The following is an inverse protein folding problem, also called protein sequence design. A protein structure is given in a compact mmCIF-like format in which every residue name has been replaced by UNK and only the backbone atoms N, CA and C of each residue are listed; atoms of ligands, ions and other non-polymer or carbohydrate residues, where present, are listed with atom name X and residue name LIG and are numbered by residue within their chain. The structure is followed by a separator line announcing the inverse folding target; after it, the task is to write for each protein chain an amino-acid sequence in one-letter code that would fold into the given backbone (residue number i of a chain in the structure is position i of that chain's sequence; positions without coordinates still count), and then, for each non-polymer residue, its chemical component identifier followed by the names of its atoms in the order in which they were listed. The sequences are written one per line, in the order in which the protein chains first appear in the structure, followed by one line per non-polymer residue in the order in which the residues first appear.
data_IF_592119094032
#
_entry.id   IF_592119094032
#
_cell.length_a   1.000
_cell.length_b   1.000
_cell.length_c   1.000
_cell.angle_alpha   90.00
_cell.angle_beta   90.00
_cell.angle_gamma   90.00
#
_symmetry.space_group_name_H-M   'P 1'
#
loop_
_entity.id
_entity.type
_entity.pdbx_description
1 polymer ?
#
# COMPACT_ATOMS: atom_id res chain seq x y z
N UNK A 1 58.45 12.15 18.05
CA UNK A 1 57.05 12.17 16.89
C UNK A 1 55.94 12.17 17.98
N UNK A 2 55.32 13.54 17.47
CA UNK A 2 54.81 14.43 18.70
C UNK A 2 53.53 14.17 18.20
N UNK A 3 52.67 13.96 19.69
CA UNK A 3 51.69 13.52 20.51
C UNK A 3 50.20 14.80 19.96
N UNK A 4 50.64 16.19 18.83
CA UNK A 4 50.06 16.91 18.72
C UNK A 4 49.90 16.70 17.30
N UNK A 5 50.21 15.73 16.55
CA UNK A 5 49.73 15.36 15.23
C UNK A 5 48.74 14.21 15.27
N UNK A 6 48.83 13.44 16.15
CA UNK A 6 47.75 11.81 16.30
C UNK A 6 46.38 12.86 17.03
N UNK A 7 46.20 13.75 17.48
CA UNK A 7 45.20 14.10 18.04
C UNK A 7 44.36 15.32 17.00
N UNK A 8 45.19 15.69 15.83
CA UNK A 8 44.88 16.26 14.54
C UNK A 8 44.15 14.89 13.74
N UNK A 9 44.78 13.87 13.81
CA UNK A 9 44.00 13.16 13.13
C UNK A 9 42.83 12.30 13.57
N UNK A 10 43.10 12.07 14.74
CA UNK A 10 41.61 11.35 15.37
C UNK A 10 40.48 12.53 15.08
N UNK A 11 40.59 13.89 15.30
CA UNK A 11 39.61 14.87 15.41
C UNK A 11 39.26 15.07 13.89
N UNK A 12 39.84 14.96 13.03
CA UNK A 12 39.59 14.94 11.43
C UNK A 12 38.78 13.42 11.20
N UNK A 13 39.56 12.57 11.43
CA UNK A 13 38.49 11.30 11.33
C UNK A 13 37.13 11.27 11.62
N UNK A 14 37.07 11.59 13.28
CA UNK A 14 35.42 11.77 13.84
C UNK A 14 34.64 12.58 13.36
N UNK A 15 35.49 13.74 12.48
CA UNK A 15 34.23 14.94 11.73
C UNK A 15 33.83 13.98 10.19
N UNK A 16 34.49 13.49 9.88
CA UNK A 16 34.19 12.91 9.05
C UNK A 16 33.37 11.99 9.00
N UNK A 17 33.73 11.03 10.02
CA UNK A 17 32.34 10.48 10.21
C UNK A 17 31.50 10.90 10.95
N UNK A 18 31.18 11.31 11.61
CA UNK A 18 29.73 12.50 11.66
C UNK A 18 29.17 13.18 10.64
N UNK A 19 29.93 13.39 9.67
CA UNK A 19 29.50 13.96 8.36
C UNK A 19 29.42 13.32 7.32
N UNK A 20 29.84 11.89 7.52
CA UNK A 20 29.37 10.30 6.46
C UNK A 20 27.56 10.35 7.33
N UNK A 21 27.97 9.98 8.52
CA UNK A 21 26.29 9.31 9.41
C UNK A 21 25.68 10.48 8.89
N UNK A 22 25.89 11.93 8.75
CA UNK A 22 24.76 13.12 8.63
C UNK A 22 24.54 12.99 7.06
N UNK A 23 25.15 12.15 5.99
CA UNK A 23 24.66 12.13 4.60
C UNK A 23 24.27 11.30 4.13
N UNK A 24 24.12 10.06 5.06
CA UNK A 24 23.43 8.41 4.46
C UNK A 24 22.16 9.02 4.10
N UNK A 25 21.80 9.17 2.90
CA UNK A 25 20.55 9.26 2.69
C UNK A 25 19.54 8.76 3.94
N UNK A 26 19.06 9.15 4.61
CA UNK A 26 17.93 8.04 5.41
C UNK A 26 17.09 7.40 4.33
N UNK A 27 17.57 5.94 4.44
CA UNK A 27 17.38 4.94 3.89
C UNK A 27 15.50 4.73 3.90
N UNK A 28 15.00 5.54 3.17
CA UNK A 28 13.96 5.86 2.83
C UNK A 28 12.97 4.44 3.15
N UNK A 29 12.27 4.16 4.53
CA UNK A 29 11.57 2.96 4.71
C UNK A 29 11.17 2.42 3.40
N UNK A 30 11.66 1.26 2.82
CA UNK A 30 11.29 0.77 1.16
C UNK A 30 10.20 1.16 0.94
N UNK A 31 9.94 1.71 0.18
CA UNK A 31 8.64 2.28 -0.35
C UNK A 31 8.04 0.88 -0.30
N UNK A 32 6.80 0.68 0.61
CA UNK A 32 6.46 -0.71 0.18
C UNK A 32 5.99 -1.05 -1.47
N UNK A 33 5.98 -1.83 -2.31
CA UNK A 33 5.54 -2.05 -3.12
C UNK A 33 4.49 -2.06 -3.84
N UNK A 34 3.23 -1.09 -3.65
CA UNK A 34 1.92 -0.85 -3.28
C UNK A 34 1.61 0.39 -3.05
N UNK A 35 2.71 1.23 -2.39
CA UNK A 35 1.82 2.75 -2.43
C UNK A 35 2.18 3.12 -4.22
N UNK A 36 2.25 2.54 -4.98
CA UNK A 36 2.45 2.48 -6.59
C UNK A 36 1.06 1.78 -6.93
N UNK A 37 0.02 1.50 -6.28
CA UNK A 37 -1.07 1.06 -6.53
C UNK A 37 -2.02 2.25 -6.74
N UNK A 38 -1.65 3.32 -6.37
CA UNK A 38 -2.59 4.55 -6.63
C UNK A 38 -2.70 5.18 -8.29
N UNK A 39 -1.52 4.97 -8.75
CA UNK A 39 -1.38 4.86 -9.96
C UNK A 39 -2.11 4.16 -11.03
N UNK A 40 -2.10 2.66 -10.45
CA UNK A 40 -2.40 2.00 -11.33
C UNK A 40 -4.20 1.76 -11.14
N UNK A 41 -4.38 1.87 -10.08
CA UNK A 41 -6.03 2.15 -10.03
C UNK A 41 -6.55 3.18 -10.50
N UNK A 42 -5.80 4.50 -10.25
CA UNK A 42 -6.13 5.97 -11.27
C UNK A 42 -6.15 6.16 -13.01
N UNK A 43 -5.24 4.71 -13.69
CA UNK A 43 -5.29 4.28 -15.19
C UNK A 43 -6.03 3.17 -15.36
N UNK A 44 -6.54 2.70 -14.80
CA UNK A 44 -7.52 0.76 -14.98
C UNK A 44 -8.76 1.59 -15.12
N UNK A 45 -8.83 1.12 -16.39
CA UNK A 45 -10.13 0.91 -16.77
C UNK A 45 -11.29 -0.21 -16.34
N UNK A 46 -10.49 -1.31 -15.91
CA UNK A 46 -10.99 -2.79 -15.45
C UNK A 46 -10.15 -2.69 -14.49
N UNK A 47 -10.84 -3.15 -12.89
CA UNK A 47 -9.99 -4.05 -12.09
C UNK A 47 -10.53 -5.27 -11.73
N UNK A 48 -10.27 -6.36 -12.15
CA UNK A 48 -11.14 -7.65 -11.72
C UNK A 48 -9.37 -8.61 -11.36
N UNK A 49 -11.00 -9.18 -10.10
CA UNK A 49 -10.27 -10.53 -9.86
C UNK A 49 -10.61 -11.77 -10.66
N UNK A 50 -9.30 -12.08 -11.12
CA UNK A 50 -9.76 -13.58 -12.05
C UNK A 50 -8.25 -14.44 -11.79
N UNK A 51 -9.10 -15.79 -12.40
CA UNK A 51 -8.61 -17.05 -12.11
C UNK A 51 -7.38 -17.33 -13.58
N UNK A 52 -6.04 -17.73 -13.12
CA UNK A 52 -5.46 -18.15 -14.48
C UNK A 52 -5.96 -19.55 -15.01
N UNK A 53 -6.51 -19.77 -16.25
CA UNK A 53 -6.91 -20.83 -16.50
C UNK A 53 -5.85 -21.37 -17.57
N UNK A 54 -5.09 -20.54 -18.76
CA UNK A 54 -3.59 -21.01 -19.28
C UNK A 54 -2.93 -20.05 -19.45
N UNK A 55 -1.85 -20.28 -19.81
CA UNK A 55 -0.51 -19.23 -20.18
C UNK A 55 0.32 -20.00 -21.09
N UNK A 56 0.41 -19.22 -22.53
CA UNK A 56 1.52 -19.55 -23.44
C UNK A 56 2.35 -18.89 -23.61
N UNK A 57 3.42 -18.96 -24.59
CA UNK A 57 4.85 -17.87 -24.74
C UNK A 57 3.98 -17.33 -26.36
N UNK A 58 4.41 -15.93 -26.61
CA UNK A 58 4.05 -15.86 -28.14
C UNK A 58 5.69 -14.84 -28.19
N UNK A 59 6.28 -15.62 -29.06
CA UNK A 59 7.46 -14.93 -29.63
C UNK A 59 7.25 -13.98 -30.53
N UNK A 60 7.54 -13.04 -30.79
CA UNK A 60 8.85 -12.40 -30.38
C UNK A 60 7.35 -11.47 -28.55
N UNK A 61 6.46 -11.49 -28.42
CA UNK A 61 5.46 -10.15 -27.81
C UNK A 61 5.25 -10.62 -26.74
N UNK A 62 5.61 -11.82 -26.19
CA UNK A 62 5.64 -11.56 -24.23
C UNK A 62 4.76 -13.51 -23.92
N UNK A 63 4.72 -13.09 -22.57
CA UNK A 63 3.36 -14.25 -22.29
C UNK A 63 2.03 -13.68 -22.22
N UNK A 64 1.49 -14.44 -23.01
CA UNK A 64 -0.52 -14.34 -23.10
C UNK A 64 -0.48 -15.15 -22.07
N UNK A 65 -1.50 -14.33 -21.55
CA UNK A 65 -1.95 -15.11 -20.18
C UNK A 65 -3.62 -15.68 -20.52
N UNK A 66 -4.61 -16.31 -20.22
CA UNK A 66 -5.68 -16.48 -20.28
C UNK A 66 -6.26 -16.50 -18.86
N UNK A 67 -7.00 -15.98 -18.58
CA UNK A 67 -7.48 -15.63 -17.16
C UNK A 67 -9.80 -15.53 -17.05
N UNK A 68 -10.14 -16.33 -16.32
CA UNK A 68 -11.39 -16.26 -15.85
C UNK A 68 -11.53 -15.15 -14.80
N UNK A 69 -12.87 -14.12 -15.26
CA UNK A 69 -12.90 -13.55 -14.34
C UNK A 69 -13.93 -13.95 -13.29
N UNK A 70 -13.77 -13.66 -12.04
CA UNK A 70 -14.43 -14.40 -10.72
C UNK A 70 -15.43 -13.29 -10.23
N UNK A 71 -14.39 -11.98 -10.75
CA UNK A 71 -15.59 -10.63 -9.42
C UNK A 71 -14.59 -9.33 -10.35
N UNK A 72 -15.47 -8.60 -10.80
CA UNK A 72 -15.27 -6.91 -11.37
C UNK A 72 -15.38 -5.91 -9.97
N UNK A 73 -14.37 -5.20 -9.88
CA UNK A 73 -14.63 -4.11 -8.82
C UNK A 73 -14.22 -2.88 -9.32
N UNK A 74 -14.12 -2.93 -10.95
CA UNK A 74 -13.95 -1.89 -11.24
C UNK A 74 -14.09 -1.73 -12.99
N UNK A 75 -15.13 -1.47 -13.91
CA UNK A 75 -15.45 -1.63 -14.80
C UNK A 75 -16.96 -2.46 -15.41
N UNK A 76 -17.34 -3.22 -16.63
CA UNK A 76 -17.87 -4.07 -16.56
C UNK A 76 -17.36 -5.40 -17.39
N UNK A 77 -16.47 -6.29 -16.26
CA UNK A 77 -15.47 -7.20 -16.57
C UNK A 77 -16.83 -8.08 -15.77
N UNK A 78 -18.14 -8.70 -16.80
CA UNK A 78 -19.11 -9.62 -15.90
C UNK A 78 -17.83 -10.72 -15.39
N UNK A 79 -18.43 -11.55 -14.83
CA UNK A 79 -18.16 -12.34 -13.84
C UNK A 79 -18.22 -13.96 -14.78
N UNK A 80 -17.45 -14.81 -14.74
CA UNK A 80 -17.86 -15.73 -16.02
C UNK A 80 -16.91 -15.60 -17.34
N UNK A 81 -16.32 -14.44 -17.56
CA UNK A 81 -15.57 -13.91 -18.75
C UNK A 81 -14.55 -14.44 -18.94
N UNK A 82 -14.29 -14.97 -19.57
CA UNK A 82 -13.07 -15.06 -20.14
C UNK A 82 -12.11 -13.95 -20.90
N UNK A 83 -10.58 -13.45 -20.09
CA UNK A 83 -9.77 -12.79 -20.54
C UNK A 83 -8.64 -12.99 -20.99
N UNK A 84 -8.40 -12.54 -21.95
CA UNK A 84 -6.48 -12.39 -22.13
C UNK A 84 -6.00 -11.27 -22.18
N UNK A 85 -4.61 -11.21 -21.81
CA UNK A 85 -3.87 -10.03 -21.39
C UNK A 85 -2.52 -10.72 -21.97
N UNK A 86 -1.79 -9.68 -22.52
CA UNK A 86 0.01 -9.57 -22.40
C UNK A 86 0.88 -9.47 -21.45
N UNK A 87 1.98 -9.94 -20.83
CA UNK A 87 2.99 -9.97 -20.02
C UNK A 87 3.97 -10.03 -20.34
N UNK A 88 5.01 -9.47 -19.55
CA UNK A 88 6.37 -9.54 -19.92
C UNK A 88 6.48 -11.31 -19.95
N UNK A 89 7.71 -12.15 -20.41
CA UNK A 89 8.49 -13.29 -20.64
C UNK A 89 8.97 -13.83 -19.27
N UNK A 90 9.23 -12.64 -18.35
CA UNK A 90 10.04 -12.73 -17.40
C UNK A 90 8.91 -13.03 -15.94
N UNK A 91 8.00 -12.98 -16.18
CA UNK A 91 6.59 -13.25 -15.31
C UNK A 91 6.33 -14.47 -14.82
N UNK A 92 6.33 -15.46 -13.75
CA UNK A 92 6.20 -16.03 -13.45
C UNK A 92 4.11 -16.48 -13.53
N UNK A 93 3.84 -16.84 -14.30
CA UNK A 93 2.26 -16.84 -14.03
C UNK A 93 2.04 -18.62 -14.44
N UNK A 94 0.86 -19.22 -13.45
CA UNK A 94 0.56 -20.49 -13.31
C UNK A 94 -0.90 -20.86 -13.26
N UNK A 95 -1.40 -22.05 -14.60
CA UNK A 95 -2.86 -22.36 -14.23
C UNK A 95 -2.94 -22.33 -12.76
N UNK A 96 -4.05 -21.74 -12.24
CA UNK A 96 -4.75 -21.94 -10.84
C UNK A 96 -4.14 -20.63 -10.33
N UNK A 97 -3.40 -19.82 -10.16
CA UNK A 97 -3.34 -18.60 -9.99
C UNK A 97 -4.54 -17.88 -10.02
N UNK A 98 -4.68 -17.50 -8.46
CA UNK A 98 -5.64 -15.86 -8.20
C UNK A 98 -5.07 -14.95 -8.53
N UNK A 99 -5.63 -13.70 -9.22
CA UNK A 99 -4.90 -12.74 -9.48
C UNK A 99 -5.73 -11.37 -9.25
N UNK A 100 -5.47 -10.35 -8.67
CA UNK A 100 -6.22 -8.94 -8.97
C UNK A 100 -5.32 -8.08 -10.00
N UNK A 101 -6.25 -7.98 -11.12
CA UNK A 101 -5.64 -7.25 -12.60
C UNK A 101 -6.06 -5.75 -12.34
N UNK A 102 -5.00 -4.98 -13.50
CA UNK A 102 -5.40 -3.38 -13.51
C UNK A 102 -5.05 -3.64 -14.73
N UNK A 103 -6.44 -3.54 -15.59
CA UNK A 103 -6.45 -3.76 -16.96
C UNK A 103 -6.70 -2.18 -17.39
N UNK A 104 -6.07 -1.81 -18.54
CA UNK A 104 -6.47 -0.70 -19.36
C UNK A 104 -7.93 -1.31 -20.11
N UNK A 105 -8.61 -0.39 -21.23
CA UNK A 105 -9.47 -1.00 -22.15
C UNK A 105 -9.41 -2.55 -22.45
N UNK A 106 -10.60 -3.12 -22.52
CA UNK A 106 -10.18 -4.20 -23.85
C UNK A 106 -10.22 -3.39 -25.47
N UNK A 107 -9.06 -4.15 -26.30
CA UNK A 107 -8.77 -3.79 -27.72
C UNK A 107 -10.60 -3.78 -28.15
N UNK A 108 -10.23 -3.75 -29.50
CA UNK A 108 -11.79 -3.28 -29.82
C UNK A 108 -12.04 -5.14 -30.86
N UNK A 109 -11.42 -5.67 -30.48
CA UNK A 109 -10.82 -6.93 -31.09
C UNK A 109 -11.81 -7.80 -29.29
N UNK A 110 -11.61 -7.79 -28.80
CA UNK A 110 -12.46 -7.94 -27.15
C UNK A 110 -11.30 -8.93 -26.73
N UNK A 111 -10.32 -9.69 -27.37
CA UNK A 111 -9.12 -10.47 -27.01
C UNK A 111 -8.56 -10.20 -26.03
N UNK A 112 -7.77 -8.39 -26.13
CA UNK A 112 -6.61 -8.40 -25.59
C UNK A 112 -7.32 -7.08 -24.47
N UNK A 113 -6.80 -7.36 -23.14
CA UNK A 113 -6.70 -6.89 -22.36
C UNK A 113 -5.23 -5.74 -22.12
N UNK A 114 -4.94 -4.40 -22.05
CA UNK A 114 -3.72 -3.99 -21.48
C UNK A 114 -3.54 -4.35 -19.95
N UNK A 115 -2.39 -4.99 -19.86
CA UNK A 115 -2.12 -5.28 -18.54
C UNK A 115 -1.33 -3.76 -17.81
N UNK A 116 -1.82 -3.11 -17.12
CA UNK A 116 -1.54 -2.04 -16.15
C UNK A 116 -0.57 -2.65 -14.91
N UNK A 117 -0.89 -3.42 -14.29
CA UNK A 117 -0.37 -3.60 -13.33
C UNK A 117 -1.19 -4.88 -12.76
N UNK A 118 -0.51 -6.38 -11.91
CA UNK A 118 -1.27 -7.38 -11.56
C UNK A 118 -0.71 -7.22 -10.55
N UNK A 119 -0.97 -7.93 -9.14
CA UNK A 119 -1.11 -7.92 -7.27
C UNK A 119 -1.72 -9.70 -7.65
N UNK A 120 -0.31 -10.76 -7.53
CA UNK A 120 -0.52 -12.40 -7.46
C UNK A 120 0.70 -12.49 -8.33
N UNK A 121 0.60 -13.80 -7.45
CA UNK A 121 2.11 -14.48 -8.10
C UNK A 121 2.68 -14.16 -6.59
N UNK A 122 3.68 -15.65 -6.02
CA UNK A 122 4.40 -15.60 -5.25
C UNK A 122 4.55 -14.74 -3.82
N UNK A 123 3.69 -14.72 -3.13
CA UNK A 123 3.11 -14.15 -1.75
C UNK A 123 2.40 -15.00 -0.65
N UNK A 124 2.95 -15.10 0.17
CA UNK A 124 2.80 -15.98 1.28
C UNK A 124 1.44 -15.83 1.89
N UNK A 125 1.26 -14.45 1.45
CA UNK A 125 -0.20 -13.74 1.59
C UNK A 125 -0.99 -13.35 0.93
N UNK A 126 -0.83 -13.37 -0.56
CA UNK A 126 -1.67 -13.57 -1.56
C UNK A 126 -2.85 -12.99 -1.19
N UNK A 127 -3.83 -14.17 -1.11
CA UNK A 127 -5.05 -14.06 -0.61
C UNK A 127 -5.69 -12.93 0.32
N UNK A 128 -4.80 -13.32 1.11
CA UNK A 128 -4.90 -11.87 2.36
C UNK A 128 -4.99 -10.78 1.84
N UNK A 129 -3.97 -10.30 1.05
CA UNK A 129 -3.48 -9.20 0.11
C UNK A 129 -4.71 -8.80 -1.17
N UNK A 130 -4.88 -9.69 -1.57
CA UNK A 130 -6.30 -9.63 -2.42
C UNK A 130 -7.85 -9.41 -2.06
N UNK A 131 -8.18 -9.87 -1.03
CA UNK A 131 -8.63 -10.02 0.22
C UNK A 131 -9.16 -8.19 0.84
N UNK A 132 -7.69 -8.00 0.90
CA UNK A 132 -7.69 -6.79 1.54
C UNK A 132 -7.70 -5.47 0.08
N UNK A 133 -7.23 -5.55 -0.99
CA UNK A 133 -7.64 -4.86 -1.52
C UNK A 133 -8.94 -4.97 -2.18
N UNK A 134 -9.06 -5.87 -2.65
CA UNK A 134 -10.71 -6.03 -2.46
C UNK A 134 -12.04 -5.21 -1.71
N UNK A 135 -11.30 -4.93 -0.60
CA UNK A 135 -12.30 -4.22 0.57
C UNK A 135 -11.57 -2.86 0.11
N UNK A 136 -10.56 -2.63 0.43
CA UNK A 136 -10.37 -0.96 -0.47
C UNK A 136 -10.79 -0.67 -1.21
N UNK A 137 -10.98 -1.17 -2.67
CA UNK A 137 -11.50 -0.72 -3.39
C UNK A 137 -13.29 -0.71 -3.87
N UNK A 138 -13.55 -1.60 -2.91
CA UNK A 138 -15.39 -1.16 -2.55
C UNK A 138 -15.11 0.10 -1.26
N UNK A 139 -14.70 -0.07 -0.67
CA UNK A 139 -14.87 1.34 0.37
C UNK A 139 -14.65 2.57 -0.35
N UNK A 140 -13.70 2.80 -1.81
CA UNK A 140 -13.51 3.78 -2.28
C UNK A 140 -14.86 3.75 -3.28
N UNK A 141 -15.61 2.87 -3.39
CA UNK A 141 -16.76 3.15 -4.34
C UNK A 141 -17.96 3.59 -3.64
N UNK A 142 -17.52 3.30 -2.00
CA UNK A 142 -18.87 4.59 -1.22
C UNK A 142 -18.36 6.17 -1.58
N UNK A 143 -19.70 6.58 -1.68
CA UNK A 143 -19.62 8.20 -1.93
C UNK A 143 -18.70 8.71 -0.32
N UNK A 144 -18.18 10.07 -0.75
CA UNK A 144 -17.10 10.44 -0.14
C UNK A 144 -17.38 11.20 0.84
N UNK A 145 -18.94 11.25 1.72
CA UNK A 145 -19.87 11.77 2.63
C UNK A 145 -19.73 10.80 3.71
N UNK A 146 -19.87 9.38 3.14
CA UNK A 146 -20.21 8.25 4.07
C UNK A 146 -18.55 7.26 4.01
N UNK A 147 -18.01 7.56 3.36
CA UNK A 147 -16.63 7.00 3.16
C UNK A 147 -15.43 7.45 4.16
N UNK A 148 -15.40 8.44 5.27
CA UNK A 148 -14.61 8.14 6.41
C UNK A 148 -14.93 7.68 7.34
N UNK A 149 -16.09 7.40 7.81
CA UNK A 149 -16.19 6.41 8.76
C UNK A 149 -16.24 5.08 8.29
N UNK A 150 -16.76 4.24 7.55
CA UNK A 150 -16.01 3.37 6.85
C UNK A 150 -14.80 3.05 6.66
N UNK A 151 -14.22 3.89 6.55
CA UNK A 151 -12.43 3.95 6.05
C UNK A 151 -11.72 3.59 7.19
N UNK A 152 -12.08 4.93 8.35
CA UNK A 152 -11.39 4.47 9.67
C UNK A 152 -11.90 3.05 10.18
N UNK A 153 -13.02 2.99 10.27
CA UNK A 153 -13.62 1.83 10.76
C UNK A 153 -12.75 0.43 10.47
N UNK A 154 -12.57 0.52 9.09
CA UNK A 154 -12.22 -0.94 8.28
C UNK A 154 -10.81 -0.70 8.81
N UNK A 155 -9.88 0.23 8.73
CA UNK A 155 -8.50 0.00 8.99
C UNK A 155 -8.14 0.22 10.85
N UNK A 156 -9.16 0.80 11.51
CA UNK A 156 -9.50 0.29 12.95
C UNK A 156 -9.04 -1.48 13.08
N UNK A 157 -9.62 -1.92 12.21
CA UNK A 157 -10.11 -3.50 12.66
C UNK A 157 -8.77 -4.13 12.14
N UNK A 158 -8.06 -3.71 11.29
CA UNK A 158 -6.55 -4.05 10.65
C UNK A 158 -5.55 -4.04 11.75
N UNK A 159 -5.65 -2.85 12.38
CA UNK A 159 -4.90 -2.84 13.40
C UNK A 159 -4.72 -3.64 14.71
N UNK A 160 -5.99 -4.18 14.87
CA UNK A 160 -6.13 -4.93 15.40
C UNK A 160 -5.81 -6.81 15.22
N UNK A 161 -5.97 -6.95 13.73
CA UNK A 161 -5.82 -8.07 13.40
C UNK A 161 -4.49 -8.98 13.81
N UNK A 162 -4.15 -9.76 13.55
CA UNK A 162 -3.04 -10.41 14.16
C UNK A 162 -1.82 -10.28 13.52
N UNK A 163 -2.11 -9.86 11.99
CA UNK A 163 -1.10 -9.73 11.12
C UNK A 163 -0.59 -8.67 11.32
N UNK A 164 0.87 -8.33 10.99
CA UNK A 164 2.08 -7.31 11.32
C UNK A 164 1.16 -6.27 10.33
N UNK A 165 1.77 -7.70 8.72
CA UNK A 165 1.60 -6.73 7.99
C UNK A 165 -0.14 -5.86 7.67
N UNK A 166 -0.87 -6.09 7.91
CA UNK A 166 -2.20 -5.37 7.94
C UNK A 166 -1.72 -4.51 8.95
N UNK A 167 -1.38 -4.24 10.24
CA UNK A 167 -1.18 -3.29 11.12
C UNK A 167 -0.35 -2.36 10.61
N UNK A 168 0.83 -2.57 9.84
CA UNK A 168 1.92 -1.61 9.06
C UNK A 168 1.25 -0.69 8.12
N UNK A 169 -0.06 -1.64 7.31
CA UNK A 169 -0.75 -0.68 6.07
C UNK A 169 -1.57 -0.01 6.70
N UNK A 170 -2.16 -0.38 7.91
CA UNK A 170 -3.64 0.63 8.64
C UNK A 170 -3.24 1.79 9.14
N UNK A 171 -1.91 2.20 9.85
CA UNK A 171 -1.07 2.95 9.92
C UNK A 171 -0.69 3.54 9.33
N UNK A 172 -0.02 3.29 8.15
CA UNK A 172 0.59 3.69 6.68
C UNK A 172 -0.88 4.94 6.19
N UNK A 173 -1.77 4.26 6.04
CA UNK A 173 -3.37 4.89 5.48
C UNK A 173 -3.57 5.96 6.55
N UNK A 174 -3.99 5.47 7.82
CA UNK A 174 -4.09 6.41 9.11
C UNK A 174 -3.11 7.44 8.95
N UNK A 175 -1.93 7.67 9.05
CA UNK A 175 -0.94 8.11 9.16
C UNK A 175 -1.00 9.34 8.02
N UNK A 176 -1.31 9.00 6.50
CA UNK A 176 -1.79 9.62 5.71
C UNK A 176 -3.07 10.83 6.17
N UNK A 177 -4.20 9.77 6.88
CA UNK A 177 -5.42 10.32 6.93
C UNK A 177 -5.07 11.68 7.94
N UNK A 178 -3.81 11.37 9.00
CA UNK A 178 -3.69 12.59 9.67
C UNK A 178 -2.89 13.74 9.13
N UNK A 179 -2.48 13.39 8.05
CA UNK A 179 -1.94 14.77 7.37
C UNK A 179 -2.74 15.64 6.55
N UNK A 180 -3.92 14.65 5.81
CA UNK A 180 -5.06 15.20 4.97
C UNK A 180 -6.23 15.67 5.71
N UNK A 181 -6.54 15.15 6.83
CA UNK A 181 -7.58 15.40 7.45
C UNK A 181 -7.25 14.98 8.75
N UNK A 182 -6.40 16.10 9.44
CA UNK A 182 -6.62 15.60 11.01
C UNK A 182 -7.64 15.23 12.03
N UNK A 183 -8.81 16.32 11.94
CA UNK A 183 -9.87 16.31 12.27
C UNK A 183 -11.14 15.05 12.10
N UNK A 184 -11.23 15.00 11.31
CA UNK A 184 -12.08 13.58 10.88
C UNK A 184 -11.42 12.46 11.38
N UNK A 185 -10.20 12.23 11.46
CA UNK A 185 -9.40 11.16 12.18
C UNK A 185 -9.61 11.02 13.64
N UNK A 186 -9.40 12.28 14.19
CA UNK A 186 -9.30 12.56 15.74
C UNK A 186 -11.00 12.34 15.87
N UNK A 187 -12.08 12.87 15.08
CA UNK A 187 -13.38 12.20 15.51
C UNK A 187 -13.64 10.77 15.32
N UNK A 188 -13.00 9.91 14.66
CA UNK A 188 -13.74 8.60 14.22
C UNK A 188 -12.68 7.40 14.63
N UNK A 189 -11.47 7.81 15.15
CA UNK A 189 -10.17 7.12 16.11
C UNK A 189 -10.28 6.93 17.25
N UNK A 190 -10.34 6.20 17.84
CA UNK A 190 -10.47 6.31 19.42
C UNK A 190 -8.96 5.73 19.45
N UNK A 191 -8.06 6.35 20.56
CA UNK A 191 -6.74 6.21 20.67
C UNK A 191 -6.50 4.46 21.11
N UNK A 192 -7.72 4.05 21.89
CA UNK A 192 -7.09 2.37 22.27
C UNK A 192 -7.09 1.60 21.63
N UNK A 193 -7.39 1.71 20.24
CA UNK A 193 -7.52 1.07 18.95
C UNK A 193 -5.70 1.09 18.54
N UNK A 194 -4.98 1.75 18.28
CA UNK A 194 -3.39 2.01 17.96
C UNK A 194 -3.05 1.45 19.27
N UNK A 195 -3.28 1.68 20.37
CA UNK A 195 -2.98 1.00 21.84
C UNK A 195 -2.75 -0.84 21.57
N UNK A 196 -3.71 -1.19 21.52
CA UNK A 196 -4.23 -2.72 21.40
C UNK A 196 -3.28 -2.97 20.13
N UNK A 197 -3.15 -2.07 18.36
CA UNK A 197 -2.49 -2.81 17.71
C UNK A 197 -0.99 -2.79 18.25
N UNK A 198 -0.58 -1.69 19.16
CA UNK A 198 0.88 -1.75 19.27
C UNK A 198 1.01 -2.90 20.06
N UNK A 199 0.14 -3.06 21.62
CA UNK A 199 0.73 -3.85 22.17
C UNK A 199 0.59 -5.76 21.87
N UNK A 200 -0.13 -5.62 20.58
CA UNK A 200 -0.19 -6.87 19.69
C UNK A 200 1.25 -7.36 18.51
N UNK A 201 1.92 -5.74 18.67
CA UNK A 201 2.91 -6.01 17.17
C UNK A 201 4.09 -6.49 17.63
N UNK A 202 4.26 -7.30 16.91
CA UNK A 202 6.00 -8.10 16.50
C UNK A 202 6.76 -7.10 16.83
N UNK A 203 7.01 -6.14 15.54
CA UNK A 203 8.37 -5.29 15.15
C UNK A 203 8.14 -4.21 16.07
N UNK A 204 9.40 -3.77 16.74
CA UNK A 204 9.64 -2.63 17.50
C UNK A 204 9.25 -1.25 17.13
N UNK A 205 9.51 -1.35 15.68
CA UNK A 205 9.59 0.01 14.97
C UNK A 205 7.96 -0.02 14.89
N UNK A 206 7.05 -0.81 14.70
CA UNK A 206 5.73 -0.65 14.47
C UNK A 206 4.64 -0.19 15.14
N UNK A 207 5.75 -1.10 16.67
CA UNK A 207 4.81 -0.85 17.99
C UNK A 207 5.14 0.47 18.36
N UNK A 208 6.26 1.35 18.22
CA UNK A 208 6.55 2.69 18.51
C UNK A 208 5.43 3.88 17.48
N UNK A 209 5.40 3.37 16.83
CA UNK A 209 4.46 4.18 15.23
C UNK A 209 3.26 4.35 15.88
N UNK A 210 2.50 2.79 16.43
CA UNK A 210 1.64 2.65 16.37
C UNK A 210 1.11 3.77 18.15
N UNK A 211 2.08 3.35 19.29
CA UNK A 211 2.00 4.39 20.56
C UNK A 211 2.11 5.77 19.91
N UNK A 212 2.75 6.42 19.15
CA UNK A 212 3.24 7.73 18.63
C UNK A 212 1.70 8.25 17.97
N UNK A 213 0.89 7.10 17.14
CA UNK A 213 -0.30 7.46 16.87
C UNK A 213 -1.11 7.80 18.06
N UNK A 214 -1.62 6.56 19.10
CA UNK A 214 -2.47 6.91 20.05
C UNK A 214 -1.96 8.22 20.67
N UNK A 215 -0.78 8.73 21.13
CA UNK A 215 -0.47 9.59 22.05
C UNK A 215 -0.92 11.02 21.11
N UNK A 216 -0.77 11.20 19.98
CA UNK A 216 -1.33 12.03 18.88
C UNK A 216 -3.11 12.17 19.17
N UNK A 217 -3.49 11.22 18.91
CA UNK A 217 -4.86 11.08 18.99
C UNK A 217 -5.65 11.49 20.85
N UNK A 218 -4.75 11.39 21.89
CA UNK A 218 -5.22 11.76 23.34
C UNK A 218 -4.73 13.26 23.02
N UNK A 219 -3.82 13.90 22.59
CA UNK A 219 -3.66 15.03 22.20
C UNK A 219 -4.77 15.80 22.15
N UNK A 220 -5.06 17.13 22.74
CA UNK A 220 -6.03 17.95 21.95
C UNK A 220 -5.32 18.64 20.56
N UNK A 221 -6.59 18.68 19.56
CA UNK A 221 -6.31 19.74 18.37
C UNK A 221 -6.00 21.06 18.47
N UNK A 222 -4.68 21.23 17.48
CA UNK A 222 -4.96 22.81 17.99
C UNK A 222 -5.61 23.40 17.23
N UNK A 223 -6.48 24.73 18.13
CA UNK A 223 -7.35 25.46 17.46
C UNK A 223 -6.66 25.96 16.06
N UNK A 224 -7.49 26.16 15.05
CA UNK A 224 -7.66 26.67 13.72
C UNK A 224 -7.35 28.09 14.14
N UNK A 225 -6.00 28.48 13.91
CA UNK A 225 -5.81 30.24 13.80
C UNK A 225 -6.60 30.80 13.47
N UNK A 226 -7.05 32.12 14.71
CA UNK A 226 -8.22 33.02 14.34
C UNK A 226 -8.05 33.61 12.44
N UNK A 227 -8.75 33.59 11.92
CA UNK A 227 -9.11 34.51 10.73
C UNK A 227 -8.57 35.41 10.80
N UNK A 228 -7.18 35.89 10.06
CA UNK A 228 -6.45 37.59 10.17
C UNK A 228 -8.09 38.25 9.98
N UNK A 229 -8.28 39.57 10.78
CA UNK A 229 -9.21 40.87 10.00
C UNK A 229 -8.57 41.16 8.41
N UNK A 230 -9.17 41.11 7.35
CA UNK A 230 -8.47 41.63 6.22
C UNK A 230 -8.98 43.15 6.71
#
# INVERSE_FOLDING_TARGET
MDASTALGTLSRALAAAVLVAATAPARQAPVPPWSDLEPAIAAADWIVLAKVTASRTLEPLGLQVEVLVEESLLGDARAGRTLRYLSDNRSVVKPGDRQLLFLGKPQPDGLHAQLRQRVGARDRHQEAKIDWLRAVLRLRAVAARARGGAFVRFYAEALESASDWRRERALLELERLRRERPEELHALLEPEVPERGAAAAGAPALRKRLEELAQWLRAPLPKPAPARPQ
#
